data_IF_489682232071
#
_entry.id   IF_489682232071
#
_cell.length_a   1.000
_cell.length_b   1.000
_cell.length_c   1.000
_cell.angle_alpha   90.00
_cell.angle_beta   90.00
_cell.angle_gamma   90.00
#
_symmetry.space_group_name_H-M   'P 1'
#
loop_
_entity.id
_entity.type
_entity.pdbx_description
1 polymer ?
#
# COMPACT_ATOMS: atom_id res chain seq x y z
N UNK A 1 -0.56 -17.93 -4.83
CA UNK A 1 -0.55 -16.43 -5.47
C UNK A 1 -1.47 -15.91 -6.36
N UNK A 2 -2.82 -17.14 -6.70
CA UNK A 2 -2.84 -17.02 -8.30
C UNK A 2 -5.01 -15.76 -7.82
N UNK A 3 -4.80 -15.41 -6.76
CA UNK A 3 -6.03 -14.34 -6.93
C UNK A 3 -5.53 -13.13 -6.65
N UNK A 4 -4.37 -12.54 -7.07
CA UNK A 4 -4.11 -11.06 -7.42
C UNK A 4 -3.87 -10.34 -6.08
N UNK A 5 -3.68 -11.23 -4.61
CA UNK A 5 -3.23 -10.54 -3.44
C UNK A 5 -1.41 -10.76 -3.25
N UNK A 6 -1.19 -9.62 -2.80
CA UNK A 6 0.31 -9.35 -2.58
C UNK A 6 1.34 -10.15 -1.49
N UNK A 7 2.17 -10.73 -1.44
CA UNK A 7 2.94 -11.69 -0.77
C UNK A 7 2.79 -10.80 0.64
N UNK A 8 2.98 -10.12 1.19
CA UNK A 8 2.73 -8.97 2.11
C UNK A 8 1.55 -8.98 2.99
N UNK A 9 0.74 -9.39 2.35
CA UNK A 9 -0.24 -9.63 2.93
C UNK A 9 -1.19 -11.10 3.12
N UNK A 10 0.13 -12.02 2.72
CA UNK A 10 -0.51 -13.31 3.21
C UNK A 10 -0.39 -13.76 4.21
N UNK A 11 -1.49 -14.02 5.19
CA UNK A 11 -1.13 -14.83 6.51
C UNK A 11 -0.67 -16.03 6.61
N UNK A 12 0.62 -16.38 7.28
CA UNK A 12 0.94 -17.52 7.18
C UNK A 12 1.78 -18.04 8.66
N UNK A 13 1.91 -18.85 9.18
CA UNK A 13 2.73 -19.21 10.18
C UNK A 13 4.02 -19.00 10.12
N UNK A 14 4.68 -18.64 11.19
CA UNK A 14 6.36 -17.55 11.41
C UNK A 14 7.51 -18.26 10.42
N UNK A 15 7.25 -19.94 10.39
CA UNK A 15 8.60 -20.72 9.83
C UNK A 15 7.78 -20.38 8.10
N UNK A 16 6.99 -20.44 7.73
CA UNK A 16 6.21 -20.30 6.41
C UNK A 16 6.37 -18.69 5.52
N UNK A 17 6.52 -17.92 6.84
CA UNK A 17 6.60 -16.12 6.31
C UNK A 17 8.48 -16.45 6.54
N UNK A 18 9.37 -17.42 7.54
CA UNK A 18 10.64 -16.96 7.83
C UNK A 18 11.62 -17.69 5.96
N UNK A 19 10.71 -18.72 5.16
CA UNK A 19 10.73 -19.20 4.39
C UNK A 19 10.56 -18.45 3.03
N UNK A 20 9.33 -17.39 2.92
CA UNK A 20 8.91 -16.41 2.11
C UNK A 20 9.95 -15.35 1.81
N UNK A 21 10.27 -14.86 3.52
CA UNK A 21 11.36 -13.83 3.36
C UNK A 21 12.73 -13.95 2.92
N UNK A 22 12.79 -15.08 2.45
CA UNK A 22 14.34 -15.61 1.72
C UNK A 22 13.89 -15.57 0.69
N UNK A 23 12.87 -14.89 0.06
CA UNK A 23 12.04 -15.20 -1.65
C UNK A 23 12.30 -13.75 -1.76
N UNK A 24 13.26 -13.33 -3.22
CA UNK A 24 12.81 -11.92 -3.47
C UNK A 24 11.10 -11.78 -4.24
N UNK A 25 10.27 -11.97 -3.39
CA UNK A 25 9.26 -11.25 -4.41
C UNK A 25 9.12 -10.05 -4.35
N UNK A 26 8.88 -9.65 -5.53
CA UNK A 26 8.48 -7.68 -5.60
C UNK A 26 7.40 -7.42 -4.62
N UNK A 27 6.30 -7.82 -4.88
CA UNK A 27 5.23 -8.10 -3.83
C UNK A 27 5.28 -8.32 -1.97
N UNK A 28 6.51 -8.78 -1.79
CA UNK A 28 6.54 -8.76 -0.48
C UNK A 28 7.31 -7.81 0.27
N UNK A 29 8.23 -6.44 -0.78
CA UNK A 29 8.73 -5.16 -0.67
C UNK A 29 7.55 -4.27 0.60
N UNK A 30 7.93 -3.50 1.52
CA UNK A 30 6.63 -2.62 1.90
C UNK A 30 7.04 -1.43 0.58
N UNK A 31 5.14 -0.78 0.68
CA UNK A 31 5.53 -0.05 -0.38
C UNK A 31 4.24 1.24 0.44
N UNK A 32 4.96 2.64 0.13
CA UNK A 32 4.01 3.53 0.06
C UNK A 32 3.67 4.13 -1.24
N UNK A 33 2.26 4.45 -0.79
CA UNK A 33 1.52 5.31 -2.30
C UNK A 33 1.65 6.80 -1.95
N UNK A 34 2.67 7.49 -3.05
CA UNK A 34 2.13 9.03 -3.40
C UNK A 34 1.33 9.28 -4.26
N UNK A 35 0.47 9.70 -3.22
CA UNK A 35 -1.14 10.29 -4.16
C UNK A 35 -0.48 11.83 -4.38
N UNK A 36 -0.24 11.49 -5.52
CA UNK A 36 -0.39 13.66 -6.12
C UNK A 36 -1.64 14.05 -6.60
N UNK A 37 -1.26 15.19 -5.78
CA UNK A 37 -2.88 16.43 -5.39
C UNK A 37 -2.60 17.54 -5.96
N UNK A 38 -3.41 18.66 -6.08
CA UNK A 38 -3.64 19.74 -7.02
C UNK A 38 -3.11 20.43 -5.72
N UNK A 39 -2.10 21.70 -5.58
CA UNK A 39 -1.12 22.25 -4.75
C UNK A 39 -2.61 22.84 -4.15
N UNK A 40 -3.35 23.43 -3.96
CA UNK A 40 -4.58 23.46 -2.92
C UNK A 40 -4.67 21.93 -2.02
N UNK A 41 -5.63 20.74 -3.03
CA UNK A 41 -5.81 20.16 -2.27
C UNK A 41 -5.47 19.36 -1.68
N UNK A 42 -3.51 19.20 -1.44
CA UNK A 42 -2.59 18.97 -1.09
C UNK A 42 -3.15 18.94 0.88
N UNK A 43 -3.25 20.19 1.00
CA UNK A 43 -3.53 20.99 2.31
C UNK A 43 -4.65 20.49 3.03
N UNK A 44 -5.95 19.76 2.41
CA UNK A 44 -6.80 18.98 2.80
C UNK A 44 -7.02 17.96 1.56
N UNK A 45 -6.52 16.48 1.60
CA UNK A 45 -6.77 15.72 1.18
C UNK A 45 -7.70 14.74 1.22
N UNK A 46 -8.09 14.99 2.10
CA UNK A 46 -9.60 13.90 2.58
C UNK A 46 -10.98 14.89 2.11
N UNK A 47 -10.66 15.75 1.42
CA UNK A 47 -11.90 16.30 0.18
C UNK A 47 -12.04 16.13 -1.09
N UNK A 48 -10.71 15.23 -1.86
CA UNK A 48 -10.91 14.48 -2.40
C UNK A 48 -11.10 12.99 -2.55
N UNK A 49 -11.96 13.13 -3.61
CA UNK A 49 -12.60 11.41 -3.60
C UNK A 49 -11.59 10.14 -3.78
N UNK A 50 -10.39 10.89 -4.95
CA UNK A 50 -9.62 10.01 -5.21
C UNK A 50 -8.66 9.70 -3.89
N UNK A 51 -8.30 10.76 -3.37
CA UNK A 51 -7.47 10.71 -1.80
C UNK A 51 -8.25 9.44 -1.51
N UNK A 52 -9.09 9.58 -1.01
CA UNK A 52 -9.87 8.40 -0.12
C UNK A 52 -10.11 7.57 -0.75
N UNK A 53 -9.65 7.43 -1.72
CA UNK A 53 -10.06 5.40 -2.60
C UNK A 53 -8.40 5.34 -2.76
N UNK A 54 -7.64 5.86 -2.97
CA UNK A 54 -6.19 5.37 -2.40
C UNK A 54 -6.31 5.23 -1.00
N UNK A 55 -5.91 5.90 -0.45
CA UNK A 55 -6.06 5.82 1.17
C UNK A 55 -6.75 4.01 1.51
N UNK A 56 -8.05 3.95 1.20
CA UNK A 56 -8.86 2.97 1.48
C UNK A 56 -7.87 1.69 0.91
N UNK A 57 -7.41 1.65 -0.40
CA UNK A 57 -6.47 0.70 -0.80
C UNK A 57 -5.69 0.45 -0.14
N UNK A 58 -4.48 1.40 0.10
CA UNK A 58 -3.39 1.20 1.17
C UNK A 58 -3.52 0.76 2.06
N UNK A 59 -4.95 1.55 2.93
CA UNK A 59 -5.23 0.50 4.54
C UNK A 59 -5.28 -1.16 3.97
N UNK A 60 -6.09 -1.20 3.49
CA UNK A 60 -6.58 -2.70 2.93
C UNK A 60 -5.39 -3.67 3.01
N UNK A 61 -3.96 -3.39 2.35
CA UNK A 61 -3.19 -4.06 2.51
C UNK A 61 -1.92 -3.67 3.28
N UNK A 62 -2.50 -2.63 4.12
CA UNK A 62 -1.46 -2.39 5.20
C UNK A 62 -0.03 -1.28 5.21
N UNK A 63 -0.59 -0.89 3.48
CA UNK A 63 0.49 -0.20 3.13
C UNK A 63 0.03 1.73 3.74
N UNK A 64 1.35 2.75 3.92
CA UNK A 64 0.74 3.97 3.91
C UNK A 64 1.00 4.73 2.76
N UNK A 65 0.07 6.17 2.74
CA UNK A 65 -0.39 6.83 1.97
C UNK A 65 0.43 8.26 2.12
N UNK A 66 0.80 9.00 1.49
CA UNK A 66 1.35 9.71 1.27
C UNK A 66 0.70 11.14 0.70
N UNK A 67 0.02 12.09 0.97
CA UNK A 67 -0.41 13.03 -0.36
C UNK A 67 1.05 14.31 -0.47
N UNK A 68 1.22 14.55 -2.32
CA UNK A 68 1.75 14.88 -2.25
C UNK A 68 1.73 16.35 -3.45
N UNK A 69 1.93 17.23 -4.00
CA UNK A 69 1.80 17.81 -4.78
C UNK A 69 3.49 18.03 -5.73
N UNK A 70 3.37 17.86 -6.49
CA UNK A 70 4.67 17.36 -7.45
C UNK A 70 5.39 18.86 -8.49
#
# INVERSE_FOLDING_TARGET
>A
MNEGNLARTFECSDDDAAMIATSDLLTLRKTIYAANLGENEVNEPESSKHYLAVKKLAESEGSQVLPICA
#
